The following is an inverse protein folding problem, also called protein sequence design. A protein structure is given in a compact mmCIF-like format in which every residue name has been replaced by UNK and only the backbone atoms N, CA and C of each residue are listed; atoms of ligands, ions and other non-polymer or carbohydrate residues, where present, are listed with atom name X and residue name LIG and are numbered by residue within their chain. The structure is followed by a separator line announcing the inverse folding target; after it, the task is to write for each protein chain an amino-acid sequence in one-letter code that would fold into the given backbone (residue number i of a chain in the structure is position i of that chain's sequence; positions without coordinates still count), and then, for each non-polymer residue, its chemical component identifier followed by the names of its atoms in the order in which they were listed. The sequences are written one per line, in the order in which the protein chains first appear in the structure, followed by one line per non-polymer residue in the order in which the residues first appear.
data_IF_009234765298
#
_entry.id   IF_009234765298
#
_cell.length_a   1.000
_cell.length_b   1.000
_cell.length_c   1.000
_cell.angle_alpha   90.00
_cell.angle_beta   90.00
_cell.angle_gamma   90.00
#
_symmetry.space_group_name_H-M   'P 1'
#
loop_
_entity.id
_entity.type
_entity.pdbx_description
1 polymer ?
#
# COMPACT_ATOMS: atom_id res chain seq x y z
N UNK A 1 -9.86 -1.31 11.44
CA UNK A 1 -10.23 -1.58 9.80
C UNK A 1 -8.72 -1.93 9.20
N UNK A 2 -8.51 -2.34 8.22
CA UNK A 2 -7.73 -1.98 7.75
C UNK A 2 -8.12 -1.14 6.84
N UNK A 3 -6.84 -0.02 6.03
CA UNK A 3 -7.30 1.15 5.52
C UNK A 3 -6.76 0.50 4.39
N UNK A 4 -8.01 1.24 3.00
CA UNK A 4 -7.10 1.23 1.77
C UNK A 4 -6.06 2.51 1.20
N UNK A 5 -4.97 2.05 0.81
CA UNK A 5 -3.51 2.84 0.64
C UNK A 5 -3.91 3.83 -0.94
N UNK A 6 -4.58 2.43 -1.67
CA UNK A 6 -4.62 2.94 -3.03
C UNK A 6 -6.49 3.25 -3.84
N UNK A 7 -6.66 4.38 -4.10
CA UNK A 7 -8.57 4.66 -4.50
C UNK A 7 -8.28 4.40 -5.96
N UNK A 8 -9.35 4.64 -6.56
CA UNK A 8 -9.22 4.04 -8.08
C UNK A 8 -8.61 4.62 -9.13
N UNK A 9 -8.06 6.19 -9.17
CA UNK A 9 -6.98 7.33 -9.35
C UNK A 9 -5.67 6.44 -9.12
N UNK A 10 -5.33 5.89 -8.11
CA UNK A 10 -4.06 5.31 -8.14
C UNK A 10 -3.70 4.01 -8.95
N UNK A 11 -5.04 3.16 -8.29
CA UNK A 11 -5.14 1.68 -8.89
C UNK A 11 -4.89 1.86 -10.82
N UNK A 12 -5.46 2.92 -11.31
CA UNK A 12 -5.23 2.84 -12.69
C UNK A 12 -4.47 3.72 -12.99
N UNK A 13 -4.10 4.78 -12.76
CA UNK A 13 -2.43 5.57 -12.35
C UNK A 13 -1.15 4.47 -12.76
N UNK A 14 -1.20 3.98 -11.44
CA UNK A 14 -0.25 2.57 -11.75
C UNK A 14 -0.47 1.29 -12.57
N UNK A 15 -1.80 0.82 -12.82
CA UNK A 15 -1.83 0.24 -13.84
C UNK A 15 -0.88 0.54 -15.59
N UNK A 16 -1.47 2.22 -15.76
CA UNK A 16 -1.06 2.72 -16.77
C UNK A 16 0.21 2.80 -17.43
N UNK A 17 1.21 3.46 -16.05
CA UNK A 17 2.75 3.52 -15.96
C UNK A 17 3.44 1.73 -16.09
N UNK A 18 2.68 0.98 -15.56
CA UNK A 18 3.22 -0.73 -15.54
C UNK A 18 3.36 -1.13 -16.57
N UNK A 19 1.97 -0.93 -17.72
CA UNK A 19 1.88 -1.05 -18.68
C UNK A 19 2.40 -0.55 -19.97
N UNK A 20 3.41 0.80 -19.48
CA UNK A 20 3.66 1.92 -20.84
C UNK A 20 2.76 2.55 -21.12
N UNK A 21 1.26 2.84 -21.02
CA UNK A 21 0.57 3.02 -21.50
C UNK A 21 0.46 4.71 -21.41
N UNK A 22 0.22 5.79 -22.22
CA UNK A 22 -0.23 7.51 -22.17
C UNK A 22 -1.38 7.29 -22.26
N UNK A 23 -2.29 8.78 -21.85
CA UNK A 23 -3.29 8.95 -21.72
C UNK A 23 -3.99 8.58 -23.32
N UNK A 24 -3.29 9.30 -24.15
CA UNK A 24 -3.76 9.28 -25.54
C UNK A 24 -3.59 7.32 -25.93
N UNK A 25 -2.55 6.70 -25.78
CA UNK A 25 -2.56 5.17 -26.35
C UNK A 25 -3.91 4.63 -25.69
N UNK A 26 -4.54 4.85 -24.23
CA UNK A 26 -5.34 4.34 -23.58
C UNK A 26 -6.89 4.91 -24.02
N UNK A 27 -6.59 6.14 -24.73
CA UNK A 27 -7.94 6.51 -24.82
C UNK A 27 -8.67 6.35 -26.75
N UNK A 28 -7.40 5.45 -27.48
CA UNK A 28 -7.57 5.25 -28.66
C UNK A 28 -7.55 3.84 -28.28
N UNK A 29 -7.36 2.73 -27.38
CA UNK A 29 -7.55 1.39 -27.32
C UNK A 29 -8.85 1.47 -26.80
N UNK A 30 -9.19 2.43 -25.82
CA UNK A 30 -11.10 1.89 -24.99
C UNK A 30 -11.77 2.67 -25.35
N UNK A 31 -11.72 3.75 -27.01
CA UNK A 31 -12.60 4.35 -27.12
C UNK A 31 -13.32 5.52 -26.29
N UNK A 32 -12.44 5.91 -25.26
CA UNK A 32 -12.75 6.81 -23.96
C UNK A 32 -12.08 7.77 -24.57
N UNK A 33 -13.40 9.10 -24.89
CA UNK A 33 -12.45 10.44 -24.43
C UNK A 33 -10.85 10.77 -23.43
N UNK A 34 -10.42 11.71 -24.18
CA UNK A 34 -8.97 11.39 -23.28
C UNK A 34 -9.80 12.21 -21.53
N UNK A 35 -10.59 13.46 -21.73
CA UNK A 35 -11.29 14.43 -20.70
C UNK A 35 -11.94 13.35 -19.67
N UNK A 36 -12.64 12.22 -20.11
CA UNK A 36 -13.31 11.34 -19.25
C UNK A 36 -12.01 10.16 -18.59
N UNK A 37 -11.44 10.12 -19.19
CA UNK A 37 -9.75 9.42 -18.81
C UNK A 37 -8.97 10.51 -17.23
N UNK A 38 -9.05 11.40 -17.87
CA UNK A 38 -8.74 12.74 -16.70
C UNK A 38 -9.34 12.44 -15.59
N UNK A 39 -10.70 12.89 -16.00
CA UNK A 39 -11.87 12.80 -14.74
C UNK A 39 -11.64 11.86 -13.53
N UNK A 40 -11.01 10.78 -14.04
CA UNK A 40 -11.54 9.47 -13.74
C UNK A 40 -10.03 9.37 -12.87
N UNK A 41 -8.94 9.88 -13.33
CA UNK A 41 -7.05 10.24 -12.64
C UNK A 41 -7.83 10.81 -12.03
N UNK A 42 -8.71 12.19 -11.72
CA UNK A 42 -8.94 12.79 -10.47
C UNK A 42 -10.17 12.26 -9.31
N UNK A 43 -10.54 11.20 -9.52
CA UNK A 43 -11.06 10.04 -8.29
C UNK A 43 -12.77 10.00 -8.96
N UNK A 44 -12.90 10.85 -9.95
CA UNK A 44 -14.38 10.55 -10.60
C UNK A 44 -14.88 9.29 -10.74
N UNK A 45 -15.72 8.64 -10.36
CA UNK A 45 -16.20 6.98 -10.26
C UNK A 45 -16.81 6.90 -11.53
N UNK A 46 -16.85 6.99 -13.07
CA UNK A 46 -17.72 6.31 -13.85
C UNK A 46 -17.83 5.38 -14.15
N UNK A 47 -18.63 4.50 -14.07
CA UNK A 47 -18.91 2.97 -14.12
C UNK A 47 -18.63 2.42 -15.84
N UNK A 48 -19.00 3.39 -16.83
CA UNK A 48 -19.27 2.81 -18.32
C UNK A 48 -17.45 3.25 -18.55
N UNK A 49 -16.79 4.24 -17.98
CA UNK A 49 -15.49 4.57 -18.43
C UNK A 49 -14.70 3.48 -17.85
N UNK A 50 -14.56 3.00 -16.84
CA UNK A 50 -13.96 2.19 -15.92
C UNK A 50 -14.40 0.93 -16.65
N UNK A 51 -15.60 0.53 -17.29
CA UNK A 51 -15.87 -0.75 -17.80
C UNK A 51 -15.03 -0.89 -18.96
N UNK A 52 -14.92 0.43 -20.00
CA UNK A 52 -13.80 0.15 -21.02
C UNK A 52 -12.33 0.15 -21.22
N UNK A 53 -12.00 0.77 -20.50
CA UNK A 53 -10.69 1.10 -19.87
C UNK A 53 -10.12 -0.63 -19.01
N UNK A 54 -10.87 -1.10 -18.17
CA UNK A 54 -10.25 -2.26 -17.34
C UNK A 54 -9.27 -2.95 -17.73
N UNK A 55 -10.41 -3.65 -19.30
CA UNK A 55 -9.88 -4.25 -19.65
C UNK A 55 -8.17 -4.65 -20.36
N UNK A 56 -7.93 -3.17 -20.88
CA UNK A 56 -6.58 -2.44 -21.62
C UNK A 56 -5.34 -2.83 -20.55
N UNK A 57 -6.26 -2.19 -18.98
CA UNK A 57 -4.94 -2.23 -17.92
C UNK A 57 -4.60 -3.59 -17.67
N UNK A 58 -5.73 -4.66 -17.95
CA UNK A 58 -5.09 -6.15 -17.06
C UNK A 58 -6.02 -5.85 -15.76
N UNK A 59 -7.19 -5.10 -15.42
CA UNK A 59 -7.58 -4.77 -14.35
C UNK A 59 -9.05 -5.48 -14.20
N UNK A 60 -9.53 -6.49 -13.54
CA UNK A 60 -10.89 -6.62 -13.01
C UNK A 60 -12.24 -5.38 -12.83
N UNK A 61 -12.83 -5.46 -14.12
CA UNK A 61 -13.57 -4.45 -14.07
C UNK A 61 -14.68 -3.98 -12.93
N UNK A 62 -15.06 -5.28 -11.95
CA UNK A 62 -16.32 -5.68 -10.85
C UNK A 62 -15.59 -4.71 -9.76
N UNK A 63 -14.14 -5.45 -9.68
CA UNK A 63 -13.53 -4.79 -8.35
C UNK A 63 -12.78 -3.37 -8.40
N UNK A 64 -12.64 -3.00 -9.84
CA UNK A 64 -11.86 -1.48 -10.01
C UNK A 64 -13.66 -0.90 -9.86
N UNK A 65 -14.64 -1.12 -10.54
CA UNK A 65 -15.74 -0.13 -9.58
C UNK A 65 -16.32 -0.46 -8.41
N UNK A 66 -16.18 -1.92 -7.32
CA UNK A 66 -16.29 -1.26 -6.06
C UNK A 66 -14.68 -0.59 -5.49
N UNK A 67 -13.88 -0.22 -5.73
CA UNK A 67 -12.83 0.72 -5.20
C UNK A 67 -13.34 2.36 -5.51
N UNK A 68 -13.78 2.20 -6.82
CA UNK A 68 -14.19 3.72 -7.09
C UNK A 68 -15.47 3.91 -6.32
N UNK A 69 -16.14 3.32 -6.18
CA UNK A 69 -17.47 3.51 -5.38
C UNK A 69 -17.14 3.52 -3.43
N UNK A 70 -15.85 3.36 -3.69
CA UNK A 70 -15.01 2.97 -2.03
C UNK A 70 -16.06 1.91 -1.16
N UNK A 71 -17.09 1.14 -2.09
CA UNK A 71 -17.90 0.16 -1.29
C UNK A 71 -17.66 -1.35 -0.82
N UNK A 72 -15.83 -1.56 -1.06
CA UNK A 72 -15.22 -2.52 -0.66
C UNK A 72 -13.72 -2.43 0.60
N UNK A 73 -14.39 -2.91 1.42
CA UNK A 73 -13.25 -2.71 2.60
C UNK A 73 -12.51 -4.33 2.64
N UNK A 74 -11.08 -4.63 2.97
CA UNK A 74 -10.69 -5.47 3.64
C UNK A 74 -11.43 -6.28 4.96
N UNK A 75 -11.69 -7.32 5.16
CA UNK A 75 -11.92 -7.87 6.44
C UNK A 75 -10.90 -7.58 7.49
N UNK A 76 -11.49 -7.27 8.67
CA UNK A 76 -10.43 -7.65 9.68
C UNK A 76 -10.15 -9.23 9.95
N UNK A 77 -9.19 -9.73 9.53
CA UNK A 77 -8.60 -11.06 9.82
C UNK A 77 -7.98 -10.65 11.01
N UNK A 78 -8.03 -11.48 11.97
CA UNK A 78 -7.32 -11.77 13.43
C UNK A 78 -6.10 -12.73 12.66
N UNK A 79 -4.94 -12.85 12.84
CA UNK A 79 -4.18 -13.79 12.75
C UNK A 79 -2.85 -13.61 13.93
N UNK A 80 -2.65 -15.04 14.15
CA UNK A 80 -1.85 -15.37 15.19
C UNK A 80 -0.08 -15.28 15.09
N UNK A 81 0.30 -14.53 15.44
CA UNK A 81 1.49 -14.27 14.61
C UNK A 81 1.74 -12.78 13.73
N UNK A 82 0.51 -12.22 13.61
CA UNK A 82 0.47 -10.92 13.02
C UNK A 82 -0.46 -9.37 13.22
N UNK A 83 0.20 -8.61 13.81
CA UNK A 83 -0.65 -6.98 14.34
C UNK A 83 -0.09 -6.48 13.07
N UNK A 84 -1.65 -5.50 12.87
CA UNK A 84 -1.32 -4.22 11.60
C UNK A 84 -1.66 -3.30 12.17
N UNK A 85 -1.16 -2.24 11.91
CA UNK A 85 -1.02 -1.14 11.96
C UNK A 85 -0.93 0.06 10.95
N UNK A 86 -2.27 1.09 11.43
CA UNK A 86 -3.05 2.00 10.34
C UNK A 86 -2.84 3.34 10.71
N UNK A 87 -1.74 4.26 10.17
CA UNK A 87 -1.16 5.25 10.33
C UNK A 87 -1.52 6.57 9.46
N UNK A 88 -2.39 7.60 10.25
CA UNK A 88 -2.08 8.59 9.14
C UNK A 88 -1.08 9.40 8.16
N UNK A 89 -1.27 10.15 7.18
CA UNK A 89 -0.69 10.61 6.44
C UNK A 89 -1.01 11.71 5.43
N UNK A 90 -1.39 12.49 5.62
CA UNK A 90 -2.10 13.38 5.08
C UNK A 90 -3.63 13.41 5.12
N UNK A 91 -4.46 13.04 3.87
CA UNK A 91 -5.69 12.46 3.69
C UNK A 91 -6.10 11.67 3.44
N UNK A 92 -4.77 10.20 3.69
CA UNK A 92 -4.39 8.56 3.67
C UNK A 92 -4.17 8.02 5.01
N UNK A 93 -4.25 6.48 4.79
CA UNK A 93 -3.60 6.18 5.91
C UNK A 93 -2.49 5.39 5.11
N UNK A 94 -1.41 4.79 6.00
CA UNK A 94 -0.59 3.70 5.18
C UNK A 94 -0.38 2.81 6.61
N UNK A 95 -0.57 1.52 5.86
CA UNK A 95 -0.33 0.06 7.14
C UNK A 95 1.28 -0.24 7.33
N UNK A 96 1.05 -0.70 8.05
CA UNK A 96 2.38 -1.50 8.92
C UNK A 96 2.31 -2.71 9.40
N UNK A 97 3.04 -3.74 9.28
CA UNK A 97 2.92 -5.08 9.87
C UNK A 97 4.04 -5.39 10.91
N UNK A 98 3.79 -5.90 12.10
CA UNK A 98 4.76 -6.69 12.60
C UNK A 98 4.33 -8.01 12.45
N UNK A 99 5.08 -9.51 11.98
CA UNK A 99 5.01 -10.52 11.82
C UNK A 99 6.00 -11.06 13.04
N UNK A 100 5.10 -11.86 13.45
CA UNK A 100 6.16 -13.08 14.14
C UNK A 100 6.11 -14.46 14.56
N UNK A 101 6.88 -15.14 14.58
CA UNK A 101 6.45 -16.59 15.12
C UNK A 101 6.19 -17.13 16.08
N UNK A 102 4.65 -17.47 16.61
CA UNK A 102 4.15 -18.02 17.68
C UNK A 102 5.18 -18.98 18.86
N UNK A 103 5.56 -19.41 18.21
CA UNK A 103 6.55 -20.50 19.11
C UNK A 103 8.07 -19.68 19.50
N UNK A 104 8.26 -18.94 18.84
CA UNK A 104 9.63 -18.38 19.87
C UNK A 104 9.34 -16.94 19.84
N UNK A 105 10.40 -16.35 20.03
CA UNK A 105 10.39 -14.72 19.96
C UNK A 105 11.04 -13.46 18.54
N UNK A 106 10.95 -14.74 17.32
CA UNK A 106 11.78 -13.87 16.32
C UNK A 106 10.72 -13.48 15.81
N UNK A 107 10.89 -12.16 15.11
CA UNK A 107 9.90 -11.06 14.73
C UNK A 107 10.15 -10.43 13.51
N UNK A 108 9.45 -10.03 12.40
CA UNK A 108 10.08 -9.35 11.15
C UNK A 108 9.05 -8.10 11.41
N UNK A 109 9.47 -6.77 10.79
CA UNK A 109 8.67 -5.54 10.52
C UNK A 109 8.32 -5.46 9.17
N UNK A 110 7.38 -4.92 8.53
CA UNK A 110 7.48 -4.36 7.10
C UNK A 110 7.00 -3.17 6.98
N UNK A 111 7.47 -2.13 6.56
CA UNK A 111 7.52 -0.41 6.75
C UNK A 111 7.15 0.31 7.92
N UNK A 112 7.08 1.07 8.21
CA UNK A 112 6.97 1.84 9.79
C UNK A 112 5.78 2.39 9.88
N UNK A 113 5.14 2.75 8.60
CA UNK A 113 4.11 4.10 8.83
C UNK A 113 4.76 5.04 9.31
N UNK A 114 3.93 6.11 9.59
CA UNK A 114 4.37 7.39 10.16
C UNK A 114 4.93 7.49 11.37
N UNK A 115 4.39 6.54 12.55
CA UNK A 115 4.30 6.26 13.84
C UNK A 115 4.46 4.41 13.69
N UNK A 116 5.62 4.39 14.32
CA UNK A 116 5.98 3.30 14.69
C UNK A 116 5.71 2.81 16.61
N UNK A 117 5.33 3.95 17.28
CA UNK A 117 5.24 3.49 18.78
C UNK A 117 4.42 2.24 18.98
N UNK A 118 3.27 2.38 18.58
CA UNK A 118 2.51 1.29 18.93
C UNK A 118 3.28 -0.26 18.58
N UNK A 119 3.62 -0.47 17.32
CA UNK A 119 4.38 -1.27 16.81
C UNK A 119 5.59 -1.52 18.26
N UNK A 120 6.14 -0.84 18.33
CA UNK A 120 7.45 -0.83 19.61
C UNK A 120 7.00 -1.69 20.72
N UNK A 121 6.06 -0.53 20.96
CA UNK A 121 4.93 -1.13 22.27
C UNK A 121 5.32 -2.66 22.56
N UNK A 122 4.42 -3.13 21.03
CA UNK A 122 3.82 -4.16 21.60
C UNK A 122 5.10 -5.22 21.59
N UNK A 123 5.86 -4.68 20.29
CA UNK A 123 7.38 -5.57 20.70
C UNK A 123 8.29 -5.87 21.81
N UNK A 124 7.99 -4.75 22.32
CA UNK A 124 8.68 -4.75 24.07
C UNK A 124 7.30 -5.64 24.57
N UNK A 125 6.07 -5.51 25.06
CA UNK A 125 5.37 -6.29 25.87
C UNK A 125 5.12 -7.81 25.85
N UNK A 126 5.53 -8.17 24.26
CA UNK A 126 5.12 -9.79 23.57
C UNK A 126 7.11 -10.10 24.32
N UNK A 127 8.16 -9.28 23.84
CA UNK A 127 9.63 -9.58 24.63
C UNK A 127 9.71 -10.26 22.97
N UNK A 128 9.23 -10.18 21.90
CA UNK A 128 9.78 -9.92 20.73
C UNK A 128 11.07 -9.52 20.56
N UNK A 129 12.29 -10.01 19.51
CA UNK A 129 13.26 -9.89 18.87
C UNK A 129 13.25 -9.89 17.43
N UNK A 130 13.02 -8.65 17.36
CA UNK A 130 13.44 -8.22 15.58
C UNK A 130 14.65 -8.17 15.26
N UNK A 131 14.53 -8.83 13.95
CA UNK A 131 15.70 -9.73 13.25
C UNK A 131 15.33 -9.02 12.12
N UNK A 132 14.56 -8.38 11.46
CA UNK A 132 13.87 -8.32 10.26
C UNK A 132 13.40 -7.10 10.14
N UNK A 133 13.75 -5.70 9.23
CA UNK A 133 12.68 -4.53 8.95
C UNK A 133 12.98 -4.86 6.91
N UNK A 134 11.77 -5.22 6.48
CA UNK A 134 11.56 -4.81 5.55
C UNK A 134 10.50 -3.70 4.96
N UNK A 135 11.58 -3.37 3.95
CA UNK A 135 10.48 -1.83 3.18
C UNK A 135 10.21 -2.27 1.58
N UNK A 136 8.54 -2.22 1.63
CA UNK A 136 7.98 -2.49 0.69
C UNK A 136 8.86 -1.73 -0.45
N UNK A 137 8.63 -0.64 -0.04
CA UNK A 137 9.42 0.80 -1.18
C UNK A 137 9.92 2.35 -0.03
N UNK A 138 10.36 2.67 -1.36
CA UNK A 138 11.01 4.24 -0.09
C UNK A 138 10.12 5.27 -0.08
N UNK A 139 8.84 5.44 -0.29
CA UNK A 139 8.05 6.61 0.09
C UNK A 139 7.59 6.65 1.07
N UNK A 140 7.83 8.46 1.36
CA UNK A 140 7.69 9.27 2.61
C UNK A 140 7.07 8.63 3.85
N UNK A 141 6.42 8.30 3.58
CA UNK A 141 5.11 7.49 4.20
C UNK A 141 5.17 5.54 5.08
N UNK A 142 5.72 5.73 4.04
CA UNK A 142 6.35 4.15 4.86
C UNK A 142 7.85 3.84 5.50
N UNK A 143 8.56 5.14 5.73
CA UNK A 143 10.11 5.26 5.89
C UNK A 143 9.51 6.31 6.63
N UNK A 144 8.48 7.21 7.00
CA UNK A 144 8.72 8.22 7.94
C UNK A 144 9.11 8.28 9.55
N UNK A 145 9.09 7.20 10.26
CA UNK A 145 9.30 6.86 11.69
C UNK A 145 10.68 5.49 11.51
N UNK A 146 10.96 5.28 9.97
CA UNK A 146 12.70 3.99 10.01
C UNK A 146 13.45 4.66 10.98
N UNK A 147 14.65 5.96 11.13
CA UNK A 147 15.07 6.23 12.13
C UNK A 147 14.84 5.89 13.68
N UNK A 148 13.38 6.24 13.96
CA UNK A 148 13.17 5.61 15.61
C UNK A 148 13.18 3.85 15.30
N UNK A 149 12.75 3.67 14.40
CA UNK A 149 12.54 1.80 14.65
C UNK A 149 14.05 1.24 14.99
N UNK A 150 14.56 1.45 13.99
CA UNK A 150 16.03 1.36 13.41
C UNK A 150 16.87 1.58 15.08
N UNK A 151 15.98 2.90 15.71
CA UNK A 151 17.15 3.00 17.13
C UNK A 151 16.77 2.35 18.45
N UNK A 152 15.30 1.85 18.40
CA UNK A 152 14.93 1.02 19.03
C UNK A 152 15.60 -0.87 18.95
N UNK A 153 15.68 -0.68 17.76
CA UNK A 153 15.87 -2.22 17.45
C UNK A 153 17.42 -2.57 16.28
N UNK A 154 18.48 -1.73 16.82
CA UNK A 154 19.65 -1.50 16.21
C UNK A 154 20.34 -2.94 15.72
N UNK A 155 19.98 -4.09 15.94
CA UNK A 155 20.76 -5.68 15.58
C UNK A 155 19.53 -6.07 14.77
N UNK A 156 18.13 -5.04 13.90
CA UNK A 156 18.11 -5.91 13.20
C UNK A 156 18.24 -5.66 12.06
N UNK A 157 18.42 -6.06 10.72
CA UNK A 157 18.70 -6.08 9.82
C UNK A 157 17.64 -5.69 8.64
N UNK A 158 17.93 -4.29 7.71
CA UNK A 158 17.30 -3.54 7.28
C UNK A 158 17.48 -4.24 5.48
N UNK A 159 16.14 -4.35 5.08
CA UNK A 159 15.92 -4.80 4.18
C UNK A 159 15.08 -4.46 2.86
N UNK A 160 15.89 -3.54 1.70
CA UNK A 160 14.36 -3.34 0.64
C UNK A 160 14.72 -3.57 -1.00
N UNK A 161 14.19 -3.15 -1.94
CA UNK A 161 14.42 -3.80 -3.19
C UNK A 161 15.94 -2.87 -3.94
N UNK A 162 16.58 -3.63 -4.63
CA UNK A 162 17.55 -3.74 -5.34
C UNK A 162 17.38 -2.33 -6.63
N UNK A 163 15.60 -1.92 -6.65
CA UNK A 163 15.27 -1.16 -7.71
C UNK A 163 14.61 -0.22 -6.92
N UNK A 164 14.68 -0.09 -6.05
CA UNK A 164 14.61 1.24 -4.61
C UNK A 164 15.19 2.85 -5.55
N UNK A 165 15.08 3.36 -5.89
CA UNK A 165 15.55 5.05 -6.05
C UNK A 165 16.77 5.00 -4.09
N UNK A 166 18.17 4.84 -4.93
CA UNK A 166 19.05 5.45 -3.28
C UNK A 166 19.41 6.63 -4.08
N UNK A 167 18.70 7.53 -2.93
CA UNK A 167 19.08 9.27 -2.91
C UNK A 167 19.47 9.57 -1.75
#
# INVERSE_FOLDING_TARGET
MISIEDYLEDIVGKAMRGKGLSLDKLSDLSNVSKDSIKELLEGECNESVISSIAPHLDLDTASLIRAGKKSWRPQAVILDGVSIYNTPWNDMYVNSFLVWDPSNDSAAVFDTGTNCEELINEVQNRNLRIESIFLTHTHGDHIADLPKLMANFPDAELYTSSKEPVD
#
